data_IF_252840797334
#
_entry.id   IF_252840797334
#
_cell.length_a   1.000
_cell.length_b   1.000
_cell.length_c   1.000
_cell.angle_alpha   90.00
_cell.angle_beta   90.00
_cell.angle_gamma   90.00
#
_symmetry.space_group_name_H-M   'P 1'
#
loop_
_entity.id
_entity.type
_entity.pdbx_description
1 polymer ?
#
# COMPACT_ATOMS: atom_id res chain seq x y z
N UNK A 1 14.96 -19.84 -2.80
CA UNK A 1 13.89 -18.94 -4.14
C UNK A 1 13.37 -18.17 -3.22
N UNK A 2 13.25 -17.30 -3.05
CA UNK A 2 12.96 -16.26 -1.59
C UNK A 2 11.78 -15.78 -2.50
N UNK A 3 10.52 -15.68 -2.41
CA UNK A 3 9.44 -14.55 -2.76
C UNK A 3 8.50 -14.50 -1.61
N UNK A 4 9.01 -13.42 -0.90
CA UNK A 4 8.60 -11.43 -1.62
C UNK A 4 7.44 -11.33 -1.75
N UNK A 5 6.91 -10.68 -0.32
CA UNK A 5 5.60 -10.38 -0.17
C UNK A 5 5.47 -9.02 1.10
N UNK A 6 4.72 -8.05 0.55
CA UNK A 6 4.40 -6.76 1.17
C UNK A 6 3.07 -5.93 0.61
N UNK A 7 2.06 -5.23 1.21
CA UNK A 7 0.75 -5.48 1.12
C UNK A 7 0.51 -4.12 0.46
N UNK A 8 -0.05 -3.70 -0.71
CA UNK A 8 -1.21 -2.93 -1.20
C UNK A 8 -1.85 -2.13 0.46
N UNK A 9 -1.37 -0.99 0.83
CA UNK A 9 -2.09 -0.20 1.83
C UNK A 9 -1.96 1.41 2.03
N UNK A 10 -1.61 1.92 0.96
CA UNK A 10 -1.14 3.03 0.57
C UNK A 10 -1.17 3.45 -0.79
N UNK A 11 -2.15 2.41 -1.84
CA UNK A 11 -2.00 2.79 -3.41
C UNK A 11 -3.18 3.33 -4.31
N UNK A 12 -4.22 2.83 -3.14
CA UNK A 12 -5.48 3.04 -3.98
C UNK A 12 -5.69 4.95 -4.02
N UNK A 13 -4.58 5.02 -3.04
CA UNK A 13 -5.01 6.80 -3.21
C UNK A 13 -4.12 7.45 -4.19
N UNK A 14 -3.87 6.48 -5.12
CA UNK A 14 -2.82 7.12 -6.62
C UNK A 14 -2.39 6.38 -7.64
N UNK A 15 -3.77 5.92 -7.99
CA UNK A 15 -4.05 5.04 -9.98
C UNK A 15 -5.24 5.38 -9.91
N UNK A 16 -5.14 6.09 -11.09
CA UNK A 16 -6.48 6.55 -11.48
C UNK A 16 -6.37 7.56 -12.98
N UNK A 17 -6.42 6.70 -14.12
CA UNK A 17 -5.99 7.04 -15.44
C UNK A 17 -5.68 8.90 -15.64
N UNK A 18 -5.28 9.13 -16.72
CA UNK A 18 -4.64 10.55 -17.18
C UNK A 18 -6.09 11.50 -17.88
N UNK A 19 -7.20 11.56 -16.98
CA UNK A 19 -7.80 12.07 -17.41
C UNK A 19 -8.27 13.36 -17.04
N UNK A 20 -8.14 14.52 -18.44
CA UNK A 20 -8.04 16.40 -18.49
C UNK A 20 -9.30 16.19 -17.92
N UNK A 21 -9.11 17.54 -16.62
CA UNK A 21 -9.93 18.24 -16.06
C UNK A 21 -11.47 18.60 -16.84
N UNK A 22 -11.66 18.12 -17.46
CA UNK A 22 -13.36 18.66 -18.46
C UNK A 22 -13.99 17.86 -17.52
N UNK A 23 -15.27 18.39 -17.39
CA UNK A 23 -16.46 17.36 -17.47
C UNK A 23 -16.61 16.65 -18.55
N UNK A 24 -16.56 15.31 -18.71
CA UNK A 24 -16.24 14.56 -19.49
C UNK A 24 -17.70 13.43 -19.11
N UNK A 25 -18.29 13.33 -20.09
CA UNK A 25 -19.43 12.34 -20.00
C UNK A 25 -18.87 10.69 -19.35
N UNK A 26 -19.59 9.94 -19.39
CA UNK A 26 -19.12 8.32 -18.64
C UNK A 26 -18.25 7.94 -20.39
N UNK A 27 -18.96 8.08 -21.23
CA UNK A 27 -18.66 7.32 -22.76
C UNK A 27 -17.16 8.03 -23.09
N UNK A 28 -17.04 9.39 -22.78
CA UNK A 28 -15.92 10.41 -22.72
C UNK A 28 -15.04 9.94 -22.03
N UNK A 29 -15.01 9.70 -20.79
CA UNK A 29 -14.43 9.20 -19.46
C UNK A 29 -13.74 7.79 -20.19
N UNK A 30 -14.60 6.38 -20.21
CA UNK A 30 -13.79 5.17 -20.17
C UNK A 30 -13.62 4.77 -22.16
N UNK A 31 -13.38 6.02 -23.24
CA UNK A 31 -13.62 6.38 -24.38
C UNK A 31 -14.67 4.63 -24.98
N UNK A 32 -15.68 4.93 -24.41
CA UNK A 32 -17.08 3.77 -24.99
C UNK A 32 -17.91 4.81 -25.99
N UNK A 33 -18.24 3.96 -26.71
CA UNK A 33 -19.57 4.42 -27.49
C UNK A 33 -20.66 4.44 -26.51
N UNK A 34 -21.02 3.55 -25.86
CA UNK A 34 -22.24 3.63 -24.64
C UNK A 34 -21.69 3.52 -23.29
N UNK A 35 -21.76 3.24 -22.10
CA UNK A 35 -21.15 2.98 -21.20
C UNK A 35 -21.80 1.91 -20.54
N UNK A 36 -20.93 0.50 -19.82
CA UNK A 36 -21.79 -0.60 -19.36
C UNK A 36 -22.08 -0.06 -17.81
N UNK A 37 -22.99 -1.17 -17.72
CA UNK A 37 -23.44 -0.71 -15.68
C UNK A 37 -22.48 -0.64 -14.95
N UNK A 38 -21.17 -1.41 -15.05
CA UNK A 38 -20.18 -1.25 -14.10
C UNK A 38 -19.51 0.73 -14.57
N UNK A 39 -19.36 0.98 -15.49
CA UNK A 39 -19.01 2.13 -15.96
C UNK A 39 -19.56 3.37 -15.90
N UNK A 40 -21.06 3.56 -16.06
CA UNK A 40 -21.85 4.47 -15.08
C UNK A 40 -21.62 3.90 -13.73
N UNK A 41 -21.96 3.17 -13.00
CA UNK A 41 -21.49 3.16 -11.33
C UNK A 41 -20.66 3.51 -10.85
N UNK A 42 -19.58 3.66 -11.66
CA UNK A 42 -17.96 3.94 -11.12
C UNK A 42 -18.23 5.41 -11.41
N UNK A 43 -18.79 6.10 -12.68
CA UNK A 43 -19.01 7.18 -12.57
C UNK A 43 -19.55 7.93 -11.95
N UNK A 44 -20.64 7.35 -11.39
CA UNK A 44 -21.75 8.04 -10.61
C UNK A 44 -21.87 8.12 -9.33
N UNK A 45 -20.87 6.81 -8.41
CA UNK A 45 -20.41 6.43 -7.18
C UNK A 45 -19.18 7.70 -6.85
N UNK A 46 -18.44 8.77 -7.46
CA UNK A 46 -17.38 9.23 -7.34
C UNK A 46 -16.17 8.97 -6.89
N UNK A 47 -16.15 7.62 -7.82
CA UNK A 47 -14.88 6.98 -7.90
C UNK A 47 -14.05 7.79 -8.48
N UNK A 48 -14.30 8.58 -10.12
CA UNK A 48 -13.74 9.50 -10.39
C UNK A 48 -14.12 10.67 -10.02
N UNK A 49 -14.49 11.01 -8.61
CA UNK A 49 -14.37 12.67 -8.44
C UNK A 49 -13.31 13.31 -8.45
N UNK A 50 -12.49 13.01 -8.60
CA UNK A 50 -10.78 13.83 -9.38
C UNK A 50 -11.52 14.35 -10.64
N UNK A 51 -12.02 13.72 -11.48
CA UNK A 51 -12.29 13.92 -12.74
C UNK A 51 -13.42 14.72 -13.21
N UNK A 52 -14.32 14.24 -12.42
CA UNK A 52 -15.77 14.36 -12.84
C UNK A 52 -16.59 15.80 -11.68
N UNK A 53 -15.72 15.87 -10.49
CA UNK A 53 -15.90 17.19 -9.71
C UNK A 53 -17.10 16.68 -9.02
N UNK A 54 -17.65 15.59 -9.10
CA UNK A 54 -19.00 14.60 -8.12
C UNK A 54 -18.31 14.10 -6.97
N UNK A 55 -18.51 14.97 -5.73
CA UNK A 55 -18.42 14.35 -4.35
C UNK A 55 -19.24 13.23 -3.80
N UNK A 56 -18.53 12.13 -3.78
CA UNK A 56 -18.66 10.71 -3.13
C UNK A 56 -19.68 11.27 -1.95
N UNK A 57 -20.91 10.54 -2.09
CA UNK A 57 -22.19 10.44 -1.64
C UNK A 57 -22.07 9.27 -0.28
N UNK A 58 -20.72 8.99 -0.16
CA UNK A 58 -20.39 8.04 1.49
C UNK A 58 -19.37 8.93 1.56
N UNK A 59 -19.29 8.62 3.11
CA UNK A 59 -17.49 8.91 3.90
C UNK A 59 -17.04 7.66 3.74
N UNK A 60 -17.71 6.44 3.96
CA UNK A 60 -17.03 5.01 3.90
C UNK A 60 -15.93 5.19 2.26
N UNK A 61 -15.86 6.05 1.57
CA UNK A 61 -15.24 6.20 0.35
C UNK A 61 -13.62 6.82 0.71
N UNK A 62 -12.92 6.67 2.32
CA UNK A 62 -12.03 7.17 3.10
C UNK A 62 -11.26 7.39 1.56
N UNK A 63 -10.62 6.51 0.67
CA UNK A 63 -9.07 6.68 -0.14
C UNK A 63 -9.97 7.97 -0.65
N UNK A 64 -10.84 8.23 -1.36
CA UNK A 64 -11.44 9.12 -2.60
C UNK A 64 -11.59 10.50 -2.24
N UNK A 65 -11.98 10.74 -0.24
CA UNK A 65 -12.18 11.66 0.55
C UNK A 65 -10.86 12.40 0.40
N UNK A 66 -10.44 11.64 1.18
CA UNK A 66 -8.62 12.18 1.64
C UNK A 66 -8.09 12.66 0.23
N UNK A 67 -8.47 12.04 -0.72
CA UNK A 67 -7.79 12.38 -2.09
C UNK A 67 -8.66 13.69 -2.38
N UNK A 68 -9.51 14.07 -2.08
CA UNK A 68 -9.74 14.90 -2.72
C UNK A 68 -9.42 16.83 -1.91
N UNK A 69 -9.30 16.21 -0.72
CA UNK A 69 -8.13 17.22 -0.05
C UNK A 69 -6.97 17.51 0.05
N UNK A 70 -6.29 16.02 -0.61
CA UNK A 70 -4.70 16.30 -1.13
C UNK A 70 -4.58 17.18 -2.42
N UNK A 71 -5.68 16.74 -3.27
CA UNK A 71 -5.81 17.75 -4.65
C UNK A 71 -6.31 19.23 -4.84
N UNK A 72 -7.13 19.64 -3.60
CA UNK A 72 -7.60 20.81 -3.14
C UNK A 72 -5.96 21.47 -2.65
N UNK A 73 -5.70 20.74 -1.46
CA UNK A 73 -4.12 21.49 -0.98
C UNK A 73 -2.81 21.69 -1.96
N UNK A 74 -2.41 20.75 -2.72
CA UNK A 74 -1.58 20.49 -3.74
C UNK A 74 -2.10 21.90 -5.08
N UNK A 75 -3.34 22.18 -5.57
CA UNK A 75 -3.85 23.36 -6.04
C UNK A 75 -3.90 24.35 -5.63
N UNK A 76 -4.08 24.52 -4.35
CA UNK A 76 -3.48 25.69 -3.63
C UNK A 76 -1.92 26.45 -3.25
N UNK A 77 -1.43 25.37 -3.18
CA UNK A 77 -0.33 25.47 -3.25
C UNK A 77 0.90 25.88 -4.72
N UNK A 78 -0.21 25.62 -6.02
CA UNK A 78 0.04 26.39 -7.13
C UNK A 78 0.44 25.20 -7.89
N UNK A 79 0.31 23.55 -7.58
CA UNK A 79 0.87 23.05 -8.12
C UNK A 79 -0.20 22.21 -9.24
N UNK A 80 0.30 21.53 -10.47
CA UNK A 80 -0.34 21.19 -11.15
C UNK A 80 -0.94 20.19 -11.02
N UNK A 81 -2.15 20.09 -10.62
CA UNK A 81 -3.20 18.34 -10.34
C UNK A 81 -3.83 17.88 -11.68
N UNK A 82 -3.92 18.45 -12.79
CA UNK A 82 -4.66 17.59 -14.04
C UNK A 82 -4.49 16.33 -14.40
N UNK A 83 -3.45 15.92 -13.95
CA UNK A 83 -2.65 14.14 -13.84
C UNK A 83 -2.68 13.51 -12.64
N UNK A 84 -3.48 13.09 -11.70
CA UNK A 84 -3.24 12.47 -10.45
C UNK A 84 -2.53 11.62 -10.16
N UNK A 85 -1.86 10.86 -12.06
CA UNK A 85 -1.18 9.99 -11.44
C UNK A 85 0.99 10.02 -11.85
N UNK A 86 0.81 11.36 -11.84
CA UNK A 86 2.20 11.52 -12.08
C UNK A 86 2.44 12.58 -10.78
N UNK A 87 3.35 11.92 -9.54
CA UNK A 87 3.40 12.80 -9.10
C UNK A 87 4.32 13.79 -9.53
N UNK A 88 3.78 14.97 -9.32
CA UNK A 88 4.66 16.35 -10.32
C UNK A 88 4.98 16.91 -9.18
N UNK A 89 5.50 16.31 -8.07
CA UNK A 89 6.35 16.94 -6.83
C UNK A 89 6.28 15.61 -5.65
N UNK A 90 7.71 16.17 -4.90
CA UNK A 90 8.03 15.15 -3.93
C UNK A 90 7.56 16.02 -2.47
N UNK A 91 7.30 18.05 -2.84
CA UNK A 91 6.97 17.86 -1.71
C UNK A 91 5.89 17.98 -0.61
N UNK A 92 6.19 17.46 0.27
CA UNK A 92 4.97 16.56 1.36
C UNK A 92 4.10 17.89 2.23
N UNK A 93 4.20 18.77 2.67
CA UNK A 93 3.23 20.13 3.19
C UNK A 93 2.34 19.97 2.63
N UNK A 94 1.96 19.93 1.50
CA UNK A 94 0.54 20.15 1.38
C UNK A 94 -0.15 18.76 1.75
N UNK A 95 0.27 17.39 1.59
CA UNK A 95 0.12 16.02 2.05
C UNK A 95 -0.29 16.29 3.56
N UNK A 96 0.94 17.02 4.23
CA UNK A 96 0.71 17.12 5.94
C UNK A 96 -0.36 18.15 6.13
N UNK A 97 -0.66 19.03 5.35
CA UNK A 97 -1.80 19.92 5.80
C UNK A 97 -3.02 19.23 5.45
N UNK A 98 -3.18 18.33 4.38
CA UNK A 98 -4.12 17.53 3.70
C UNK A 98 -4.58 16.46 5.67
N UNK A 99 -3.73 15.94 5.52
CA UNK A 99 -3.67 14.96 7.09
C UNK A 99 -4.63 15.92 8.42
N UNK A 100 -3.85 17.07 8.05
CA UNK A 100 -4.43 17.23 9.67
C UNK A 100 -5.96 18.00 9.27
N UNK A 101 -6.13 18.67 8.68
CA UNK A 101 -7.92 18.57 7.86
C UNK A 101 -8.64 17.40 8.13
N UNK A 102 -8.14 16.36 7.36
CA UNK A 102 -9.16 15.19 7.46
C UNK A 102 -9.08 14.79 8.77
N UNK A 103 -8.60 14.56 9.17
CA UNK A 103 -8.20 13.59 10.84
C UNK A 103 -8.86 14.78 11.85
N UNK A 104 -8.98 15.74 11.10
CA UNK A 104 -9.85 16.70 12.05
C UNK A 104 -11.58 16.78 11.79
N UNK A 105 -12.35 15.80 10.69
CA UNK A 105 -13.03 16.08 10.39
C UNK A 105 -14.02 14.51 11.37
N UNK A 106 -15.27 14.79 11.46
CA UNK A 106 -16.17 13.88 12.33
C UNK A 106 -15.97 12.76 11.36
N UNK A 107 -15.66 11.26 11.81
CA UNK A 107 -16.07 10.20 10.86
C UNK A 107 -16.97 8.92 11.26
N UNK A 108 -18.16 9.50 9.89
CA UNK A 108 -19.29 8.58 10.51
C UNK A 108 -19.95 7.40 9.36
N UNK A 109 -18.64 6.65 9.16
CA UNK A 109 -19.29 6.02 7.97
C UNK A 109 -19.20 4.41 8.64
N UNK A 110 -20.34 3.70 9.02
CA UNK A 110 -20.85 2.61 9.81
C UNK A 110 -20.61 1.15 8.72
N UNK A 111 -20.47 0.20 9.22
CA UNK A 111 -20.01 -1.32 8.29
C UNK A 111 -21.09 -1.42 7.29
N UNK A 112 -22.80 -1.27 7.94
CA UNK A 112 -23.65 -1.09 7.09
C UNK A 112 -23.92 -1.02 6.01
N UNK A 113 -23.32 0.51 6.14
CA UNK A 113 -23.09 1.24 4.61
C UNK A 113 -22.14 0.79 3.97
N UNK A 114 -20.65 0.35 4.11
CA UNK A 114 -19.79 -0.72 3.25
C UNK A 114 -20.54 -1.74 2.72
N UNK A 115 -21.16 -2.69 3.31
CA UNK A 115 -21.47 -3.89 2.98
C UNK A 115 -22.67 -3.42 2.05
N UNK A 116 -23.76 -2.25 2.14
CA UNK A 116 -25.05 -2.38 1.21
C UNK A 116 -24.16 -1.89 0.00
N UNK A 117 -22.38 -1.27 0.03
CA UNK A 117 -22.18 -0.51 -0.99
C UNK A 117 -21.47 -1.37 -1.87
N UNK A 118 -20.67 -2.48 -1.43
CA UNK A 118 -19.79 -3.50 -1.54
C UNK A 118 -20.88 -4.70 -2.49
N UNK A 119 -22.22 -5.31 -1.81
CA UNK A 119 -22.88 -5.59 -2.76
C UNK A 119 -23.61 -4.92 -4.18
N UNK A 120 -23.57 -3.40 -4.17
CA UNK A 120 -24.00 -3.07 -5.34
C UNK A 120 -22.90 -3.12 -6.47
N UNK A 121 -21.96 -2.89 -6.12
CA UNK A 121 -20.54 -2.38 -6.73
C UNK A 121 -20.31 -3.93 -7.77
N UNK A 122 -19.94 -5.20 -6.24
CA UNK A 122 -20.29 -6.66 -6.43
C UNK A 122 -21.20 -6.71 -8.22
N UNK A 123 -22.81 -6.53 -7.91
CA UNK A 123 -23.72 -6.87 -9.03
C UNK A 123 -23.73 -5.80 -10.22
N UNK A 124 -23.24 -4.61 -9.94
CA UNK A 124 -23.08 -3.85 -11.25
C UNK A 124 -21.26 -3.92 -12.29
N UNK A 125 -20.62 -4.34 -11.39
CA UNK A 125 -19.18 -4.27 -11.80
C UNK A 125 -18.74 -6.30 -11.66
N UNK A 126 -19.89 -6.72 -11.85
CA UNK A 126 -19.35 -8.39 -11.72
C UNK A 126 -18.78 -8.95 -12.50
N UNK A 127 -18.89 -8.65 -13.72
CA UNK A 127 -17.80 -9.13 -15.00
C UNK A 127 -16.38 -8.89 -15.07
N UNK A 128 -16.02 -7.24 -14.68
CA UNK A 128 -14.40 -6.73 -14.13
C UNK A 128 -13.93 -7.20 -13.06
N UNK A 129 -15.00 -7.69 -12.01
CA UNK A 129 -14.42 -8.26 -10.71
C UNK A 129 -14.37 -9.64 -10.55
N UNK A 130 -14.38 -9.94 -12.04
CA UNK A 130 -14.40 -12.17 -12.25
C UNK A 130 -12.84 -12.32 -12.26
N UNK A 131 -12.44 -11.23 -13.01
CA UNK A 131 -10.66 -11.58 -13.48
C UNK A 131 -10.04 -11.22 -12.57
N UNK A 132 -8.74 -12.10 -12.47
CA UNK A 132 -7.32 -11.35 -11.26
C UNK A 132 -6.81 -10.41 -11.37
N UNK A 133 -6.68 -9.94 -10.81
CA UNK A 133 -5.86 -8.48 -11.09
C UNK A 133 -4.45 -8.51 -10.78
N UNK A 134 -3.79 -8.37 -11.87
CA UNK A 134 -2.11 -8.04 -11.73
C UNK A 134 -1.46 -7.00 -11.13
N UNK A 135 -1.20 -7.15 -9.53
CA UNK A 135 -1.02 -6.07 -9.16
C UNK A 135 0.32 -5.70 -9.25
N UNK A 136 1.37 -6.31 -9.87
CA UNK A 136 2.86 -6.31 -10.92
C UNK A 136 2.97 -5.53 -11.62
N UNK A 137 1.49 -5.61 -12.76
CA UNK A 137 1.90 -4.73 -14.09
C UNK A 137 1.53 -3.14 -14.02
N UNK A 138 2.88 -2.71 -14.94
CA UNK A 138 2.15 -1.04 -15.04
C UNK A 138 0.50 -1.03 -14.91
N UNK A 139 0.72 0.08 -13.90
CA UNK A 139 -0.81 0.47 -13.92
C UNK A 139 -1.38 1.08 -15.16
N UNK A 140 -0.62 1.93 -15.83
CA UNK A 140 -0.68 2.34 -16.96
C UNK A 140 -0.89 1.73 -18.06
N UNK A 141 -0.73 0.14 -18.08
CA UNK A 141 -1.62 -0.99 -19.11
C UNK A 141 -2.53 -1.69 -18.61
N UNK A 142 -3.00 -1.95 -17.53
CA UNK A 142 -4.37 -2.44 -17.27
C UNK A 142 -5.47 -1.48 -17.79
N UNK A 143 -6.49 -2.52 -18.29
CA UNK A 143 -7.95 -1.85 -18.33
C UNK A 143 -8.67 -1.17 -17.19
N UNK A 144 -8.73 0.12 -17.71
CA UNK A 144 -9.24 0.76 -16.83
C UNK A 144 -10.61 0.72 -16.42
N UNK A 145 -11.30 0.02 -17.10
CA UNK A 145 -12.56 -0.45 -16.10
C UNK A 145 -12.63 -0.89 -15.28
N UNK A 146 -11.51 -2.23 -15.50
CA UNK A 146 -11.37 -3.70 -15.03
C UNK A 146 -10.42 -2.61 -13.29
N UNK A 147 -9.87 -1.86 -13.25
CA UNK A 147 -8.97 -1.15 -12.41
C UNK A 147 -9.93 -0.51 -11.62
N UNK A 148 -10.37 0.40 -11.83
CA UNK A 148 -11.26 1.36 -11.35
C UNK A 148 -12.50 0.14 -10.16
N UNK A 149 -13.04 -0.60 -11.06
CA UNK A 149 -14.30 -1.62 -9.98
C UNK A 149 -13.31 -2.51 -9.36
N UNK A 150 -12.12 -2.43 -9.03
CA UNK A 150 -11.28 -3.29 -8.39
C UNK A 150 -10.94 -1.90 -7.38
N UNK A 151 -10.76 -0.74 -7.94
CA UNK A 151 -10.15 0.03 -6.87
C UNK A 151 -11.45 0.52 -6.07
N UNK A 152 -12.57 1.03 -6.62
CA UNK A 152 -13.86 1.47 -6.33
C UNK A 152 -14.34 -0.05 -5.22
N UNK A 153 -14.55 -1.14 -5.27
CA UNK A 153 -14.40 -1.97 -4.12
C UNK A 153 -13.89 -2.31 -2.86
N UNK A 154 -12.18 -2.19 -3.44
CA UNK A 154 -11.21 -1.82 -2.40
C UNK A 154 -11.36 -0.11 -1.58
N UNK A 155 -11.62 0.75 -2.24
CA UNK A 155 -12.12 1.65 -1.81
C UNK A 155 -13.07 1.79 -0.44
N UNK A 156 -13.88 1.52 -0.96
CA UNK A 156 -15.43 0.66 0.50
C UNK A 156 -15.13 0.00 1.11
N UNK A 157 -14.48 -1.67 0.74
CA UNK A 157 -14.23 -2.14 1.93
C UNK A 157 -13.09 -1.70 2.80
N UNK A 158 -11.92 -1.18 2.69
CA UNK A 158 -11.22 -0.90 3.13
C UNK A 158 -11.45 0.83 3.78
N UNK A 159 -12.39 1.27 3.07
CA UNK A 159 -12.18 2.18 4.18
C UNK A 159 -12.28 3.11 5.85
N UNK A 160 -13.03 1.93 6.17
CA UNK A 160 -13.08 1.81 7.67
C UNK A 160 -11.40 2.03 8.66
N UNK A 161 -11.20 0.75 8.17
CA UNK A 161 -9.69 0.51 8.61
C UNK A 161 -8.32 2.08 8.17
N UNK A 162 -9.11 2.10 6.35
CA UNK A 162 -7.98 2.73 6.12
C UNK A 162 -7.98 4.40 6.72
N UNK A 163 -9.34 4.91 6.92
CA UNK A 163 -9.72 5.92 7.96
C UNK A 163 -8.72 5.92 9.37
N UNK A 164 -8.77 4.79 10.15
CA UNK A 164 -7.79 4.54 11.54
C UNK A 164 -6.63 4.82 11.47
N UNK A 165 -6.10 4.28 9.88
CA UNK A 165 -4.38 4.15 9.57
C UNK A 165 -3.77 5.17 9.48
N UNK A 166 -4.84 6.57 8.49
CA UNK A 166 -4.41 7.48 7.81
C UNK A 166 -4.13 8.44 8.87
N UNK A 167 -4.74 8.38 10.22
CA UNK A 167 -5.36 8.91 11.46
C UNK A 167 -4.41 8.86 12.63
N UNK A 168 -4.12 7.54 12.49
CA UNK A 168 -3.15 7.05 13.43
C UNK A 168 -1.60 7.98 13.49
N UNK A 169 -1.24 8.19 15.01
CA UNK A 169 -0.18 9.08 15.16
C UNK A 169 0.46 8.21 16.45
N UNK A 170 1.67 8.14 16.33
CA UNK A 170 2.48 7.36 17.06
C UNK A 170 2.26 7.72 18.71
N UNK A 171 3.17 7.44 19.63
CA UNK A 171 3.39 7.73 20.91
C UNK A 171 4.14 9.60 21.22
N UNK A 172 4.79 10.34 20.05
CA UNK A 172 5.30 10.99 19.85
C UNK A 172 4.56 12.23 19.29
N UNK A 173 3.23 11.64 18.39
CA UNK A 173 2.12 12.29 18.32
C UNK A 173 2.57 12.74 16.60
N UNK A 174 3.25 11.46 15.71
CA UNK A 174 3.79 11.97 14.84
C UNK A 174 2.86 11.00 13.82
N UNK A 175 2.41 10.91 12.50
CA UNK A 175 1.98 10.57 11.41
C UNK A 175 2.23 9.59 11.06
N UNK A 176 2.42 8.33 11.16
CA UNK A 176 2.54 7.00 10.65
C UNK A 176 2.30 6.76 9.53
N UNK A 177 1.27 7.40 8.77
CA UNK A 177 1.27 7.46 7.35
C UNK A 177 2.37 8.68 6.48
N UNK A 178 2.36 9.74 7.12
CA UNK A 178 3.41 10.79 6.61
C UNK A 178 4.49 10.21 6.79
N UNK A 179 5.19 9.82 7.85
CA UNK A 179 6.54 9.25 8.10
C UNK A 179 6.82 7.68 6.82
N UNK A 180 6.22 7.36 6.81
CA UNK A 180 5.66 5.59 5.47
C UNK A 180 6.27 6.67 4.08
N UNK A 181 4.98 7.30 3.94
CA UNK A 181 5.01 8.60 2.54
C UNK A 181 6.13 9.38 2.43
N UNK A 182 6.70 9.87 3.39
CA UNK A 182 8.41 10.50 3.03
C UNK A 182 9.01 9.60 3.13
N UNK A 183 9.52 8.43 3.56
CA UNK A 183 10.19 7.38 3.12
C UNK A 183 10.24 6.84 1.47
N UNK A 184 8.86 6.82 1.12
CA UNK A 184 8.70 6.79 -0.17
C UNK A 184 9.17 7.86 -1.21
N UNK A 185 8.83 8.99 -1.10
CA UNK A 185 8.97 10.09 -1.98
C UNK A 185 11.02 10.08 -1.74
N UNK A 186 11.33 10.16 -0.96
CA UNK A 186 12.76 9.82 -0.66
C UNK A 186 13.32 9.03 -1.41
N UNK A 187 12.60 7.59 -1.41
CA UNK A 187 13.49 6.76 -2.23
C UNK A 187 13.37 7.02 -3.84
N UNK A 188 12.12 7.41 -4.39
CA UNK A 188 11.69 7.67 -5.89
C UNK A 188 12.46 8.70 -6.32
N UNK A 189 12.55 9.27 -5.26
CA UNK A 189 13.53 11.21 -5.84
C UNK A 189 15.10 10.33 -6.01
N UNK A 190 15.31 9.53 -5.51
CA UNK A 190 16.79 9.21 -5.27
C UNK A 190 16.93 8.16 -6.51
N UNK A 191 16.31 7.14 -6.80
CA UNK A 191 15.63 6.43 -8.05
C UNK A 191 15.93 7.24 -9.04
N UNK A 192 14.72 7.77 -9.60
CA UNK A 192 15.11 8.99 -10.43
C UNK A 192 15.44 10.49 -10.93
N UNK A 193 16.12 10.35 -10.01
CA UNK A 193 17.37 11.36 -10.25
C UNK A 193 16.69 12.66 -9.71
N UNK A 194 15.41 12.78 -9.55
CA UNK A 194 14.04 13.87 -8.79
C UNK A 194 13.53 14.33 -9.91
N UNK A 195 13.35 13.34 -10.83
CA UNK A 195 12.08 13.49 -11.99
C UNK A 195 10.74 12.93 -10.95
N UNK A 196 10.14 13.69 -11.05
CA UNK A 196 8.71 13.20 -10.31
C UNK A 196 7.65 12.21 -11.26
N UNK A 197 8.10 12.06 -12.04
CA UNK A 197 7.13 11.59 -13.31
C UNK A 197 7.57 9.79 -13.17
N UNK A 198 6.90 9.57 -11.90
CA UNK A 198 7.44 7.91 -11.83
C UNK A 198 6.07 7.32 -11.58
N UNK A 199 6.29 6.15 -11.51
CA UNK A 199 4.93 5.12 -11.15
C UNK A 199 5.55 3.99 -10.27
N UNK A 200 4.59 3.38 -9.23
CA UNK A 200 4.01 2.84 -8.50
C UNK A 200 3.36 1.12 -8.69
N UNK A 201 3.88 -0.17 -8.63
CA UNK A 201 2.94 -0.79 -8.89
C UNK A 201 1.71 -1.06 -8.01
N UNK A 202 0.48 -1.65 -8.29
CA UNK A 202 -0.68 -1.55 -7.25
C UNK A 202 -0.25 -2.51 -6.11
N UNK A 203 0.77 -3.37 -5.82
CA UNK A 203 1.60 -3.78 -5.02
C UNK A 203 2.36 -2.88 -3.95
N UNK A 204 3.10 -2.11 -4.80
CA UNK A 204 3.77 -0.81 -3.92
C UNK A 204 5.35 -1.50 -4.25
N UNK A 205 5.53 -2.45 -4.66
CA UNK A 205 6.84 -3.24 -4.36
C UNK A 205 7.61 -2.80 -6.08
N UNK A 206 7.05 -2.20 -7.14
CA UNK A 206 8.27 -1.80 -8.36
C UNK A 206 7.96 -0.31 -8.24
N UNK A 207 8.97 0.09 -8.46
CA UNK A 207 9.13 1.82 -8.79
C UNK A 207 9.05 1.60 -10.65
N UNK A 208 8.40 2.17 -11.22
CA UNK A 208 8.32 2.65 -12.73
C UNK A 208 9.31 3.78 -12.95
N UNK A 209 10.44 4.17 -13.83
CA UNK A 209 10.85 5.37 -13.96
C UNK A 209 10.69 5.63 -15.12
N UNK A 210 10.83 6.84 -15.73
CA UNK A 210 10.37 7.85 -17.11
C UNK A 210 11.00 6.87 -17.95
N UNK A 211 12.38 6.43 -17.59
CA UNK A 211 13.23 5.60 -18.49
C UNK A 211 12.73 4.34 -19.28
N UNK A 212 11.44 3.86 -18.65
CA UNK A 212 11.22 2.16 -18.83
C UNK A 212 11.82 1.39 -18.01
N UNK A 213 12.66 1.68 -17.15
CA UNK A 213 13.43 0.93 -16.68
C UNK A 213 12.68 0.62 -14.92
N UNK A 214 12.89 -0.50 -14.15
CA UNK A 214 11.78 -0.33 -12.87
C UNK A 214 12.93 -0.80 -11.70
N UNK A 215 12.87 -0.20 -10.25
CA UNK A 215 13.50 -0.53 -8.89
C UNK A 215 12.61 -1.37 -8.45
N UNK A 216 13.06 -2.15 -7.40
CA UNK A 216 12.58 -2.89 -6.25
C UNK A 216 12.20 -1.95 -5.43
N UNK A 217 10.93 -1.33 -4.13
CA UNK A 217 11.27 -0.71 -3.39
C UNK A 217 11.76 -1.43 -2.59
N UNK A 218 12.26 -0.86 -1.26
CA UNK A 218 13.20 -1.86 -0.15
C UNK A 218 12.01 -2.27 0.62
N UNK A 219 12.17 -3.54 1.26
CA UNK A 219 10.94 -3.96 2.13
C UNK A 219 10.82 -3.57 3.35
N UNK A 220 11.86 -2.37 4.04
CA UNK A 220 12.02 -1.97 5.17
C UNK A 220 11.24 -0.80 5.37
N UNK A 221 10.65 -0.55 4.23
CA UNK A 221 9.68 0.92 4.34
C UNK A 221 8.40 0.26 5.20
N UNK A 222 8.13 -1.10 4.93
CA UNK A 222 7.15 -1.28 5.90
C UNK A 222 7.83 -2.27 7.01
N UNK A 223 8.28 -1.40 7.76
CA UNK A 223 8.83 -1.84 8.99
C UNK A 223 8.90 -1.15 10.36
N UNK A 224 8.89 -1.05 11.37
CA UNK A 224 9.06 -0.58 12.48
C UNK A 224 7.25 -0.53 12.99
N UNK A 225 7.06 0.55 14.39
CA UNK A 225 5.55 0.47 14.87
C UNK A 225 4.94 1.01 14.64
N UNK A 226 4.98 2.04 13.20
CA UNK A 226 3.90 2.89 12.92
C UNK A 226 3.54 1.56 11.54
N UNK A 227 4.35 0.76 11.08
CA UNK A 227 3.51 0.05 10.24
C UNK A 227 2.86 -1.01 10.81
N UNK A 228 3.42 -1.73 11.65
CA UNK A 228 3.12 -3.09 12.52
C UNK A 228 1.51 -2.66 13.17
N UNK A 229 1.32 -1.36 13.75
CA UNK A 229 0.15 -0.88 13.81
C UNK A 229 -0.92 -0.70 12.61
N UNK A 230 -0.70 -0.06 11.84
CA UNK A 230 -1.41 -0.16 10.47
C UNK A 230 -1.71 -1.67 10.10
N UNK A 231 -0.85 -2.09 9.97
CA UNK A 231 -0.80 -3.77 9.80
C UNK A 231 -2.18 -4.65 10.53
N UNK A 232 -1.81 -3.93 12.39
CA UNK A 232 -2.99 -4.91 13.27
C UNK A 232 -4.63 -4.46 12.85
N UNK A 233 -4.61 -2.94 12.23
CA UNK A 233 -5.88 -2.42 12.06
C UNK A 233 -6.55 -3.33 10.62
N UNK A 234 -5.93 -3.41 9.96
CA UNK A 234 -6.41 -3.82 8.93
C UNK A 234 -6.39 -5.74 9.49
N UNK A 235 -5.51 -6.19 9.54
CA UNK A 235 -5.52 -7.69 10.25
C UNK A 235 -7.13 -7.70 11.04
N UNK A 236 -7.26 -7.19 11.93
CA UNK A 236 -8.23 -7.13 12.51
C UNK A 236 -9.94 -6.63 12.19
N UNK A 237 -9.55 -5.47 10.79
CA UNK A 237 -11.03 -5.66 10.51
C UNK A 237 -10.93 -6.70 9.09
N UNK A 238 -10.12 -7.17 8.88
CA UNK A 238 -10.34 -7.90 8.07
C UNK A 238 -10.82 -9.71 8.49
N UNK A 239 -10.70 -10.18 10.01
CA UNK A 239 -10.74 -10.62 10.67
C UNK A 239 -12.28 -10.97 11.50
N UNK A 240 -12.95 -9.61 11.20
CA UNK A 240 -14.08 -9.20 11.46
C UNK A 240 -14.87 -9.22 10.50
N UNK A 241 -14.16 -8.49 9.39
CA UNK A 241 -14.87 -8.65 8.26
C UNK A 241 -14.49 -9.06 7.19
N UNK A 242 -14.62 -10.53 6.98
CA UNK A 242 -14.28 -10.89 5.74
C UNK A 242 -14.05 -10.43 4.34
N UNK A 243 -13.22 -10.73 3.60
CA UNK A 243 -13.55 -10.14 2.53
C UNK A 243 -14.71 -11.89 1.47
N UNK A 244 -15.05 -10.76 0.32
CA UNK A 244 -15.28 -12.12 -0.40
C UNK A 244 -14.00 -12.84 -1.13
N UNK A 245 -14.90 -14.30 -0.96
CA UNK A 245 -13.55 -15.12 -1.29
C UNK A 245 -12.92 -14.92 -2.68
N UNK A 246 -14.06 -14.92 -3.41
CA UNK A 246 -13.58 -14.68 -5.21
C UNK A 246 -12.39 -13.37 -5.37
N UNK A 247 -12.78 -12.33 -4.30
CA UNK A 247 -12.27 -11.03 -4.41
C UNK A 247 -11.22 -11.29 -3.70
N UNK A 248 -11.12 -12.14 -2.62
CA UNK A 248 -10.03 -12.29 -2.15
C UNK A 248 -8.61 -12.82 -2.83
N UNK A 249 -9.20 -14.00 -3.99
CA UNK A 249 -8.64 -14.72 -4.47
C UNK A 249 -7.77 -14.12 -5.91
N UNK A 250 -8.71 -13.31 -6.37
CA UNK A 250 -8.77 -12.33 -7.48
C UNK A 250 -7.31 -11.23 -6.88
N UNK A 251 -7.28 -10.66 -6.08
CA UNK A 251 -6.69 -9.60 -5.44
C UNK A 251 -5.40 -10.13 -4.73
N UNK A 252 -5.28 -11.16 -4.04
CA UNK A 252 -4.30 -11.49 -3.49
C UNK A 252 -3.60 -13.08 -3.53
N UNK A 253 -4.64 -13.53 -4.26
CA UNK A 253 -3.96 -14.90 -4.25
C UNK A 253 -4.65 -15.76 -3.21
N UNK A 254 -5.18 -15.24 -2.40
CA UNK A 254 -5.73 -16.46 -0.80
C UNK A 254 -5.33 -15.38 -0.01
N UNK A 255 -6.01 -15.65 0.99
CA UNK A 255 -6.62 -15.44 2.51
C UNK A 255 -5.32 -15.34 2.92
N UNK A 256 -4.45 -16.30 3.24
CA UNK A 256 -2.94 -16.90 3.50
C UNK A 256 -2.28 -15.86 2.85
N UNK A 257 -2.06 -15.18 1.70
CA UNK A 257 -1.16 -14.33 1.19
C UNK A 257 -1.51 -13.21 1.24
N UNK A 258 -2.97 -12.85 1.36
CA UNK A 258 -3.10 -11.30 1.95
C UNK A 258 -2.57 -10.80 3.81
N UNK A 259 -2.76 -12.08 4.04
CA UNK A 259 -2.37 -12.26 5.59
C UNK A 259 -0.75 -12.25 5.78
N UNK A 260 0.04 -13.13 5.06
CA UNK A 260 1.58 -12.76 4.91
C UNK A 260 1.71 -11.50 4.23
N UNK A 261 1.51 -11.12 3.30
CA UNK A 261 1.53 -9.66 2.96
C UNK A 261 1.23 -8.14 3.68
N UNK A 262 0.68 -8.72 4.87
CA UNK A 262 0.24 -7.48 6.14
C UNK A 262 0.84 -7.53 6.76
N UNK A 263 1.70 -8.81 7.00
CA UNK A 263 2.61 -9.70 8.60
C UNK A 263 3.85 -9.88 8.30
N UNK A 264 4.57 -9.33 6.78
CA UNK A 264 5.73 -9.90 6.61
C UNK A 264 7.04 -8.72 6.76
N UNK A 265 7.16 -9.96 7.70
CA UNK A 265 8.53 -9.46 9.08
C UNK A 265 9.44 -8.95 7.86
N UNK A 266 10.32 -7.20 8.66
CA UNK A 266 11.57 -7.03 8.53
C UNK A 266 12.71 -8.26 8.11
N UNK A 267 13.46 -8.19 7.07
CA UNK A 267 14.49 -8.95 7.29
C UNK A 267 15.18 -8.44 8.07
N UNK A 268 15.74 -8.66 9.10
CA UNK A 268 17.01 -7.96 9.97
C UNK A 268 18.02 -8.04 9.03
N UNK A 269 17.77 -6.76 8.83
CA UNK A 269 19.15 -6.23 8.29
C UNK A 269 20.80 -6.28 9.34
N UNK A 270 20.89 -6.95 9.47
CA UNK A 270 22.11 -7.37 10.23
C UNK A 270 23.12 -8.14 9.23
N UNK A 271 23.08 -7.87 7.94
CA UNK A 271 24.50 -8.26 7.47
C UNK A 271 25.41 -6.94 6.27
N UNK A 272 26.15 -6.72 6.80
CA UNK A 272 27.88 -6.06 6.28
C UNK A 272 27.17 -5.43 4.90
N UNK A 273 27.55 -4.40 4.85
CA UNK A 273 27.89 -3.74 3.64
C UNK A 273 29.39 -2.90 4.41
N UNK A 274 30.47 -3.23 4.70
CA UNK A 274 31.59 -3.18 5.30
C UNK A 274 31.93 -1.45 4.33
N UNK A 275 31.58 -0.49 5.09
CA UNK A 275 32.61 0.36 5.30
C UNK A 275 34.10 0.50 4.99
N UNK A 276 34.87 0.15 3.81
CA UNK A 276 36.04 0.59 3.70
C UNK A 276 36.52 1.41 4.71
N UNK A 277 37.19 1.70 6.00
CA UNK A 277 37.60 2.87 6.41
C UNK A 277 38.96 2.91 5.13
N UNK A 278 38.69 4.15 4.30
CA UNK A 278 39.89 4.13 3.62
C UNK A 278 41.57 5.18 4.84
N UNK A 279 42.10 4.86 5.16
CA UNK A 279 43.10 5.07 5.65
C UNK A 279 43.97 6.60 5.13
N UNK A 280 43.05 7.75 5.65
CA UNK A 280 43.91 8.64 5.81
C UNK A 280 44.76 8.64 6.81
N UNK A 281 46.27 8.35 6.52
CA UNK A 281 47.52 8.56 7.16
C UNK A 281 47.66 10.00 7.50
N UNK A 282 47.61 10.24 9.07
CA UNK A 282 48.52 11.23 9.21
C UNK A 282 47.67 12.47 10.17
N UNK A 283 47.41 12.46 11.42
CA UNK A 283 47.38 13.51 12.31
C UNK A 283 47.91 12.57 13.69
N UNK A 284 49.12 12.94 14.06
CA UNK A 284 49.18 13.21 15.39
C UNK A 284 48.46 13.32 16.51
N UNK A 285 47.59 13.06 17.92
CA UNK A 285 47.37 13.08 18.18
C UNK A 285 47.29 11.88 19.63
N UNK A 286 48.06 11.97 20.87
CA UNK A 286 48.38 11.21 22.04
C UNK A 286 47.22 11.30 23.22
N UNK A 287 47.22 9.78 23.83
CA UNK A 287 46.54 9.47 25.03
C UNK A 287 44.98 9.79 25.57
N UNK A 288 44.98 8.11 25.13
CA UNK A 288 44.51 7.56 26.67
C UNK A 288 44.21 6.25 26.80
N UNK A 289 44.43 5.59 27.68
CA UNK A 289 44.62 3.90 28.03
C UNK A 289 43.35 4.11 29.45
N UNK A 290 42.35 3.59 29.06
CA UNK A 290 41.39 3.04 29.83
C UNK A 290 39.88 2.02 28.63
N UNK A 291 39.63 0.84 29.51
CA UNK A 291 37.94 0.48 28.85
C UNK A 291 38.04 -0.77 27.67
N UNK A 292 38.45 -1.55 28.23
CA UNK A 292 37.81 -2.50 26.83
C UNK A 292 38.21 -3.64 27.85
N UNK A 293 37.48 -4.04 28.99
CA UNK A 293 36.91 -5.50 28.95
C UNK A 293 35.33 -5.20 29.58
N UNK A 294 34.48 -5.76 28.59
CA UNK A 294 33.06 -6.66 28.95
C UNK A 294 32.60 -6.70 27.47
N UNK A 295 32.95 -7.46 26.95
CA UNK A 295 32.29 -8.17 25.74
C UNK A 295 33.13 -9.75 25.31
N UNK A 296 32.50 -10.54 26.45
CA UNK A 296 33.34 -11.52 26.45
C UNK A 296 32.38 -12.66 27.15
N UNK A 297 31.07 -12.50 27.28
CA UNK A 297 30.16 -13.00 28.72
C UNK A 297 28.85 -13.33 28.20
N UNK A 298 28.59 -13.18 26.70
CA UNK A 298 26.77 -13.87 26.41
C UNK A 298 26.76 -14.80 25.25
N UNK A 299 28.17 -15.43 24.68
CA UNK A 299 28.48 -16.40 24.03
C UNK A 299 28.91 -17.91 24.57
N UNK A 300 27.58 -17.96 26.00
CA UNK A 300 27.74 -19.61 26.57
C UNK A 300 26.54 -19.98 26.79
N UNK A 301 25.34 -20.38 25.67
CA UNK A 301 24.20 -20.99 25.98
C UNK A 301 23.78 -21.56 24.70
N UNK A 302 24.58 -22.75 23.94
CA UNK A 302 24.01 -23.64 22.83
C UNK A 302 24.58 -24.47 22.67
N UNK A 303 24.16 -25.30 23.40
CA UNK A 303 24.74 -27.11 23.41
C UNK A 303 24.37 -27.83 24.80
N UNK A 304 22.98 -28.30 24.37
CA UNK A 304 22.55 -29.62 25.15
C UNK A 304 20.94 -30.48 25.16
N UNK A 305 20.79 -30.78 24.05
CA UNK A 305 19.91 -32.40 24.95
C UNK A 305 19.49 -32.75 23.11
N UNK A 306 20.15 -33.72 22.95
CA UNK A 306 20.45 -34.72 22.04
C UNK A 306 20.26 -36.47 22.80
N UNK A 307 19.22 -36.96 22.89
CA UNK A 307 19.68 -38.39 22.17
C UNK A 307 18.58 -39.13 23.25
N UNK A 308 17.97 -40.50 22.13
CA UNK A 308 17.27 -41.50 22.52
C UNK A 308 15.82 -41.14 21.22
N UNK A 309 15.64 -41.68 20.19
CA UNK A 309 16.50 -43.39 19.44
C UNK A 309 15.25 -43.89 19.14
N UNK A 310 15.46 -44.73 17.81
CA UNK A 310 14.59 -45.98 17.71
C UNK A 310 13.18 -45.48 16.78
N UNK A 311 13.23 -45.64 15.78
CA UNK A 311 13.16 -46.74 14.38
C UNK A 311 11.54 -47.30 14.65
N UNK A 312 10.88 -48.03 13.69
CA UNK A 312 11.28 -47.84 11.62
C UNK A 312 9.87 -48.47 11.75
N UNK A 313 10.16 -47.69 9.75
CA UNK A 313 9.42 -48.09 8.74
C UNK A 313 7.64 -48.83 8.86
N UNK A 314 7.16 -47.97 7.64
CA UNK A 314 6.23 -48.31 6.66
C UNK A 314 4.79 -48.93 7.04
N UNK A 315 4.50 -47.94 5.55
CA UNK A 315 3.25 -48.48 4.32
C UNK A 315 1.44 -48.22 4.62
N UNK A 316 1.14 -47.97 3.83
CA UNK A 316 -0.25 -48.58 3.29
C UNK A 316 -1.35 -47.77 3.94
N UNK A 317 -2.02 -46.72 3.15
CA UNK A 317 -2.95 -47.41 2.17
C UNK A 317 -4.86 -47.74 2.85
N UNK A 318 -5.74 -47.06 2.13
CA UNK A 318 -6.79 -47.12 2.33
C UNK A 318 -7.82 -46.24 2.34
N UNK A 319 -7.95 -45.31 1.78
CA UNK A 319 -9.58 -45.70 1.28
C UNK A 319 -10.87 -45.67 1.88
N UNK A 320 -12.21 -45.44 1.23
CA UNK A 320 -13.24 -45.07 1.39
C UNK A 320 -13.78 -43.64 2.11
N UNK A 321 -14.63 -42.94 1.59
CA UNK A 321 -16.15 -42.89 1.46
C UNK A 321 -16.97 -43.02 2.62
N UNK A 322 -17.81 -41.41 2.59
CA UNK A 322 -18.83 -42.12 2.31
C UNK A 322 -19.55 -40.46 1.27
#
# INVERSE_FOLDING_TARGET
MNKKITLILGLLSVVIPSVTLAQKTCEETFQATECSVCQKALYDDGVLSFYTGVTPPSQCATNINFGNIILEEYKNAGYDVSSPFNFTTYDVEPFKTSLDKYCALEFTCEQSEVDKTLEKIKTDCATELSAPLDLKADPKTLDITTLLAYANYLTYYGGIPTHEAICFKNEQGESCYLSTLTKLFDFAKKESNGDPNVAFSLDGKTLYLPDGTTREVPKDFVCGECWTKIAEIYLTYIEAHELDEQLETNIFGGPDKMKEELTSKCEDSTEDEGIDVVELEGVDAKRSIGEKRNARDFRRNARKFKRGGGAVTHSLLGMLRV
#
